data_IF_858996818035
#
_entry.id   IF_858996818035
#
_cell.length_a   1.000
_cell.length_b   1.000
_cell.length_c   1.000
_cell.angle_alpha   90.00
_cell.angle_beta   90.00
_cell.angle_gamma   90.00
#
_symmetry.space_group_name_H-M   'P 1'
#
loop_
_entity.id
_entity.type
_entity.pdbx_description
1 polymer ?
#
# COMPACT_ATOMS: atom_id res chain seq x y z
N UNK A 1 -18.16 9.86 -0.85
CA UNK A 1 -17.54 11.19 -0.38
C UNK A 1 -16.27 11.91 -1.11
N UNK A 2 -16.31 13.43 -0.34
CA UNK A 2 -14.43 13.82 -1.17
C UNK A 2 -13.37 13.93 -0.42
N UNK A 3 -12.66 13.70 -0.41
CA UNK A 3 -11.32 14.16 0.63
C UNK A 3 -10.23 14.42 -0.20
N UNK A 4 -9.26 15.56 0.81
CA UNK A 4 -8.15 15.54 0.20
C UNK A 4 -7.00 15.33 0.77
N UNK A 5 -6.00 14.63 0.18
CA UNK A 5 -4.77 14.60 0.83
C UNK A 5 -3.29 15.08 0.08
N UNK A 6 -2.17 15.83 1.26
CA UNK A 6 -1.90 16.61 0.45
C UNK A 6 -2.14 17.51 -0.80
N UNK A 7 -2.05 17.29 -2.03
CA UNK A 7 -2.19 17.92 -3.40
C UNK A 7 -3.80 17.49 -4.20
N UNK A 8 -3.82 16.24 -3.58
CA UNK A 8 -4.97 15.17 -4.59
C UNK A 8 -6.20 15.48 -3.61
N UNK A 9 -7.25 15.72 -4.66
CA UNK A 9 -8.55 15.23 -4.26
C UNK A 9 -9.20 14.12 -4.91
N UNK A 10 -9.73 13.11 -3.80
CA UNK A 10 -10.08 11.79 -3.93
C UNK A 10 -11.24 11.83 -3.93
N UNK A 11 -12.25 10.95 -4.88
CA UNK A 11 -13.81 10.23 -4.59
C UNK A 11 -13.36 9.12 -3.72
N UNK A 12 -14.05 8.89 -2.63
CA UNK A 12 -14.18 7.54 -1.63
C UNK A 12 -15.48 7.26 -1.17
N UNK A 13 -16.19 6.15 -1.42
CA UNK A 13 -17.27 5.72 -1.10
C UNK A 13 -18.02 6.11 0.04
N UNK A 14 -17.60 5.23 1.21
CA UNK A 14 -16.82 5.87 2.92
C UNK A 14 -15.90 4.88 3.46
N UNK A 15 -15.89 6.46 4.56
CA UNK A 15 -14.57 6.51 4.86
C UNK A 15 -14.71 5.35 6.25
N UNK A 16 -14.46 4.44 6.49
CA UNK A 16 -13.75 3.43 7.29
C UNK A 16 -13.04 3.81 8.52
N UNK A 17 -13.87 4.09 9.48
CA UNK A 17 -12.73 4.62 11.01
C UNK A 17 -11.67 3.16 11.43
N UNK A 18 -11.22 2.79 10.60
CA UNK A 18 -10.55 1.19 10.63
C UNK A 18 -10.50 0.02 12.27
N UNK A 19 -12.05 0.52 12.56
CA UNK A 19 -12.66 -0.08 13.62
C UNK A 19 -13.53 -1.46 13.34
N UNK A 20 -14.05 -1.69 12.42
CA UNK A 20 -15.04 -2.58 11.12
C UNK A 20 -13.53 -3.25 10.33
N UNK A 21 -12.88 -4.54 10.99
CA UNK A 21 -12.01 -5.34 9.82
C UNK A 21 -12.98 -6.49 9.04
N UNK A 22 -14.36 -5.72 8.51
CA UNK A 22 -15.09 -6.37 7.80
C UNK A 22 -14.95 -5.64 6.62
N UNK A 23 -15.52 -6.70 5.07
CA UNK A 23 -15.88 -6.09 3.82
C UNK A 23 -17.05 -5.50 4.00
N UNK A 24 -17.04 -4.23 4.39
CA UNK A 24 -18.38 -3.40 3.77
C UNK A 24 -18.53 -3.14 2.64
N UNK A 25 -19.57 -2.84 2.19
CA UNK A 25 -20.09 -2.04 0.92
C UNK A 25 -19.04 -1.32 0.30
N UNK A 26 -18.52 -1.73 -0.74
CA UNK A 26 -17.37 -0.23 -1.21
C UNK A 26 -16.24 -0.63 -1.25
N UNK A 27 -15.35 0.35 -1.76
CA UNK A 27 -13.99 0.37 -1.98
C UNK A 27 -13.37 0.74 -0.61
N UNK A 28 -12.38 0.26 -0.08
CA UNK A 28 -11.84 0.60 1.07
C UNK A 28 -10.72 1.30 0.82
N UNK A 29 -10.99 3.13 1.81
CA UNK A 29 -10.32 3.76 2.48
C UNK A 29 -10.18 4.08 3.84
N UNK A 30 -9.04 4.31 4.29
CA UNK A 30 -8.89 4.41 5.57
C UNK A 30 -7.84 6.16 6.15
N UNK A 31 -9.03 6.90 6.80
CA UNK A 31 -8.47 8.65 6.39
C UNK A 31 -7.34 8.20 7.78
N UNK A 32 -7.20 7.29 8.88
CA UNK A 32 -5.89 7.04 10.07
C UNK A 32 -4.85 6.23 8.84
N UNK A 33 -4.91 6.23 7.64
CA UNK A 33 -3.34 6.23 7.29
C UNK A 33 -3.16 6.96 6.83
N UNK A 34 -3.52 8.15 6.42
CA UNK A 34 -2.87 9.27 5.71
C UNK A 34 -1.20 9.31 6.35
N UNK A 35 -1.34 9.29 7.56
CA UNK A 35 0.46 9.96 8.25
C UNK A 35 1.40 8.52 7.43
N UNK A 36 0.55 7.91 7.26
CA UNK A 36 1.52 5.93 6.67
C UNK A 36 1.90 6.43 4.88
N UNK A 37 0.79 6.70 4.35
CA UNK A 37 1.06 7.81 2.78
C UNK A 37 1.83 8.72 3.16
N UNK A 38 1.68 9.75 4.03
CA UNK A 38 2.85 10.95 4.31
C UNK A 38 4.35 10.13 4.56
N UNK A 39 4.33 9.55 5.40
CA UNK A 39 5.87 8.61 4.81
C UNK A 39 7.05 8.12 3.89
N UNK A 40 5.66 7.52 3.37
CA UNK A 40 5.76 6.64 1.79
C UNK A 40 6.28 8.07 1.54
N UNK A 41 5.29 8.84 0.39
CA UNK A 41 5.68 10.06 -0.38
C UNK A 41 6.77 10.83 0.33
N UNK A 42 7.13 11.20 1.43
CA UNK A 42 8.60 11.63 2.32
C UNK A 42 10.03 10.57 1.35
N UNK A 43 9.36 9.30 1.64
CA UNK A 43 10.42 8.28 1.31
C UNK A 43 10.84 8.13 -0.38
N UNK A 44 9.79 8.03 -0.93
CA UNK A 44 9.65 8.24 -1.93
C UNK A 44 10.57 9.44 -2.67
N UNK A 45 10.50 10.77 -2.22
CA UNK A 45 11.06 12.26 -2.43
C UNK A 45 12.43 11.98 -1.96
N UNK A 46 12.86 11.45 -0.87
CA UNK A 46 14.27 10.96 -0.49
C UNK A 46 15.22 10.19 -1.20
N UNK A 47 14.58 9.13 -1.47
CA UNK A 47 14.57 8.06 -2.76
C UNK A 47 15.30 8.16 -3.78
N UNK A 48 14.29 9.12 -4.68
CA UNK A 48 14.45 9.84 -5.89
C UNK A 48 15.70 10.74 -5.94
N UNK A 49 15.96 11.69 -4.56
CA UNK A 49 17.25 12.47 -4.48
C UNK A 49 18.68 11.60 -4.88
N UNK A 50 18.48 10.24 -3.92
CA UNK A 50 19.67 9.89 -4.04
C UNK A 50 19.90 8.50 -5.57
N UNK A 51 19.05 8.00 -6.07
CA UNK A 51 18.55 7.73 -6.98
C UNK A 51 18.04 8.08 -8.59
N UNK A 52 18.65 9.50 -9.30
CA UNK A 52 17.18 9.73 -9.62
C UNK A 52 16.84 9.32 -10.66
N UNK A 53 17.73 7.65 -11.30
CA UNK A 53 17.74 7.06 -12.22
C UNK A 53 16.20 5.89 -12.18
N UNK A 54 15.65 6.26 -11.00
CA UNK A 54 14.58 5.40 -10.03
C UNK A 54 13.03 6.05 -10.79
N UNK A 55 12.29 5.51 -11.81
CA UNK A 55 11.27 5.96 -12.49
C UNK A 55 10.11 5.44 -12.20
N UNK A 56 9.87 4.00 -11.81
CA UNK A 56 9.24 3.05 -12.06
C UNK A 56 8.11 2.71 -10.51
N UNK A 57 7.10 3.15 -10.02
CA UNK A 57 6.67 2.67 -9.26
C UNK A 57 5.39 1.95 -8.96
N UNK A 58 5.29 0.78 -8.51
CA UNK A 58 4.36 -0.48 -8.45
C UNK A 58 3.19 -0.17 -7.08
N UNK A 59 1.85 0.27 -7.09
CA UNK A 59 0.99 0.16 -6.25
C UNK A 59 0.26 -1.31 -6.19
N UNK A 60 0.64 -2.37 -5.58
CA UNK A 60 0.40 -3.70 -5.59
C UNK A 60 -1.09 -3.79 -5.02
N UNK A 61 -1.60 -3.07 -4.55
CA UNK A 61 -2.97 -2.91 -4.18
C UNK A 61 -3.81 -1.98 -3.76
N UNK A 62 -4.20 -1.17 -4.95
CA UNK A 62 -4.57 0.05 -5.02
C UNK A 62 -5.61 0.48 -4.10
N UNK A 63 -6.42 -0.29 -4.30
CA UNK A 63 -8.10 0.49 -3.78
C UNK A 63 -8.77 1.67 -4.25
N UNK A 64 -9.00 2.38 -3.55
CA UNK A 64 -9.08 3.77 -4.33
C UNK A 64 -8.07 4.24 -4.52
N UNK A 65 -6.89 4.40 -4.98
CA UNK A 65 -6.08 4.67 -6.04
C UNK A 65 -5.25 5.74 -5.23
N UNK A 66 -5.35 6.32 -3.37
CA UNK A 66 -5.09 6.93 -2.81
C UNK A 66 -3.22 6.95 -2.63
N UNK A 67 -2.59 5.83 -2.71
CA UNK A 67 -1.07 5.65 -3.42
C UNK A 67 -0.66 5.94 -4.44
N UNK A 68 -0.91 5.26 -5.54
CA UNK A 68 -0.46 5.29 -6.99
C UNK A 68 -0.77 6.92 -7.23
N UNK A 69 -2.28 7.59 -6.99
CA UNK A 69 -2.16 9.28 -7.13
C UNK A 69 -1.43 10.10 -6.41
N UNK A 70 -0.82 9.78 -5.26
CA UNK A 70 -0.19 10.33 -4.30
C UNK A 70 1.12 10.11 -5.19
N UNK A 71 1.89 9.08 -5.44
CA UNK A 71 3.65 8.97 -6.01
C UNK A 71 3.25 9.74 -7.67
N UNK A 72 2.29 9.48 -8.23
CA UNK A 72 2.27 9.76 -9.68
C UNK A 72 2.11 11.33 -9.54
N UNK A 73 1.79 12.20 -8.89
CA UNK A 73 1.74 13.85 -8.36
C UNK A 73 3.29 13.74 -7.60
N UNK A 74 4.14 12.96 -7.01
CA UNK A 74 5.69 13.61 -7.78
C UNK A 74 6.41 12.36 -8.88
N UNK A 75 5.77 12.72 -10.16
CA UNK A 75 6.18 12.17 -10.87
C UNK A 75 6.60 11.12 -11.37
N UNK A 76 6.24 10.03 -10.69
CA UNK A 76 6.61 8.60 -10.57
C UNK A 76 5.58 8.08 -11.84
N UNK A 77 6.19 7.00 -12.53
CA UNK A 77 5.47 6.73 -13.50
C UNK A 77 4.47 5.33 -12.61
N UNK A 78 3.87 5.56 -12.69
CA UNK A 78 2.83 4.23 -11.66
C UNK A 78 2.22 3.36 -12.42
N UNK A 79 2.49 2.11 -12.29
CA UNK A 79 1.26 1.05 -12.36
C UNK A 79 0.62 0.95 -11.01
N UNK A 80 -0.98 0.88 -10.77
CA UNK A 80 -1.63 0.25 -9.52
C UNK A 80 -2.75 -0.74 -9.71
N UNK A 81 -2.63 -2.08 -9.42
CA UNK A 81 -3.07 -3.22 -8.86
C UNK A 81 -4.32 -3.27 -8.24
N UNK A 82 -5.34 -3.68 -9.02
CA UNK A 82 -6.49 -4.54 -7.76
C UNK A 82 -7.04 -5.54 -8.56
N UNK A 83 -7.58 -6.22 -7.95
CA UNK A 83 -8.25 -7.88 -8.40
C UNK A 83 -9.84 -7.17 -8.30
N UNK A 84 -10.37 -6.58 -7.48
CA UNK A 84 -11.83 -5.65 -7.42
C UNK A 84 -12.19 -4.92 -8.52
N UNK A 85 -12.72 -5.34 -9.45
CA UNK A 85 -12.94 -4.16 -10.56
C UNK A 85 -13.37 -3.00 -10.18
N UNK A 86 -14.70 -2.96 -8.88
CA UNK A 86 -14.72 -1.52 -8.58
C UNK A 86 -13.75 -0.76 -7.80
N UNK A 87 -12.81 -1.11 -7.17
CA UNK A 87 -11.37 -0.58 -7.09
C UNK A 87 -10.62 -0.22 -8.14
N UNK A 88 -10.47 -0.71 -9.47
CA UNK A 88 -9.99 -0.52 -10.58
C UNK A 88 -10.74 0.78 -10.54
N UNK A 89 -11.93 0.59 -11.10
CA UNK A 89 -12.83 1.96 -11.61
C UNK A 89 -12.51 3.16 -10.80
N UNK A 90 -12.55 3.00 -9.38
CA UNK A 90 -12.64 4.12 -8.49
C UNK A 90 -11.22 4.43 -8.79
N UNK A 91 -10.58 3.74 -8.50
CA UNK A 91 -8.78 3.78 -9.10
C UNK A 91 -8.37 4.82 -9.94
N UNK A 92 -9.05 4.78 -11.51
CA UNK A 92 -9.20 5.53 -12.44
C UNK A 92 -9.87 6.87 -12.62
N UNK A 93 -10.98 6.79 -11.99
CA UNK A 93 -12.08 7.64 -12.21
C UNK A 93 -10.91 8.90 -10.50
N UNK A 94 -10.20 8.50 -10.00
CA UNK A 94 -9.26 9.21 -8.66
C UNK A 94 -8.42 9.78 -9.66
N UNK A 95 -7.39 9.38 -10.38
CA UNK A 95 -6.31 9.60 -11.35
C UNK A 95 -7.04 10.38 -12.01
N UNK A 96 -7.82 10.82 -13.32
CA UNK A 96 -8.13 11.00 -13.83
C UNK A 96 -8.62 12.52 -13.32
N UNK A 97 -9.42 12.54 -12.07
CA UNK A 97 -10.01 13.71 -11.38
C UNK A 97 -8.79 14.30 -11.21
N UNK A 98 -7.55 14.37 -11.10
CA UNK A 98 -6.01 14.72 -10.65
C UNK A 98 -5.60 15.05 -11.91
N UNK A 99 -6.01 14.89 -13.29
CA UNK A 99 -5.29 14.80 -14.35
C UNK A 99 -3.73 14.04 -14.22
N UNK A 100 -3.46 12.70 -13.83
CA UNK A 100 -2.78 12.15 -13.21
C UNK A 100 -2.44 10.81 -14.32
N UNK A 101 -1.29 10.53 -14.52
CA UNK A 101 -1.08 9.27 -15.73
C UNK A 101 -1.06 8.07 -15.09
N UNK A 102 -1.47 7.40 -14.54
CA UNK A 102 -1.70 6.24 -13.43
C UNK A 102 -2.13 5.14 -14.58
N UNK A 103 -1.13 3.76 -14.64
CA UNK A 103 -1.86 2.49 -15.40
C UNK A 103 -2.93 2.05 -14.45
N UNK A 104 -3.49 1.89 -14.70
CA UNK A 104 -4.63 1.12 -13.09
C UNK A 104 -5.27 -0.41 -14.45
N UNK A 105 -4.92 -1.57 -13.38
CA UNK A 105 -5.03 -2.48 -14.13
C UNK A 105 -5.85 -3.57 -13.19
N UNK A 106 -7.03 -4.37 -13.80
CA UNK A 106 -7.41 -5.30 -12.82
C UNK A 106 -6.35 -6.63 -12.69
N UNK A 107 -5.58 -6.66 -12.00
CA UNK A 107 -4.71 -8.22 -12.45
C UNK A 107 -4.19 -8.71 -10.40
N UNK A 108 -3.94 -9.54 -10.29
CA UNK A 108 -3.22 -10.51 -9.06
C UNK A 108 -1.74 -9.72 -8.88
N UNK A 109 -1.66 -9.33 -7.69
CA UNK A 109 -0.26 -8.22 -7.63
C UNK A 109 0.65 -9.40 -7.77
N UNK A 110 0.82 -10.47 -7.33
CA UNK A 110 1.62 -11.88 -7.44
C UNK A 110 2.11 -11.84 -8.82
N UNK A 111 0.63 -12.65 -8.98
CA UNK A 111 0.63 -12.60 -10.74
C UNK A 111 1.45 -11.46 -11.67
N UNK A 112 1.40 -10.28 -11.68
CA UNK A 112 1.56 -9.15 -12.06
C UNK A 112 3.36 -8.77 -11.98
N UNK A 113 3.72 -9.19 -10.60
CA UNK A 113 5.21 -8.85 -9.70
C UNK A 113 6.42 -10.08 -10.22
N UNK A 114 5.85 -11.40 -10.75
CA UNK A 114 6.28 -12.03 -11.77
C UNK A 114 6.75 -12.14 -13.04
N UNK A 115 5.97 -11.11 -13.73
CA UNK A 115 5.92 -11.44 -15.05
C UNK A 115 6.66 -9.89 -15.20
N UNK A 116 6.90 -8.65 -13.70
CA UNK A 116 7.11 -7.43 -14.64
C UNK A 116 8.16 -6.79 -12.80
N UNK A 117 8.91 -5.83 -13.12
CA UNK A 117 9.41 -5.31 -12.34
C UNK A 117 9.67 -4.36 -12.34
N UNK A 118 9.93 -3.25 -10.60
CA UNK A 118 9.43 -1.69 -10.80
C UNK A 118 10.63 -1.11 -9.83
N UNK A 119 10.97 0.15 -9.87
CA UNK A 119 12.02 0.46 -9.31
C UNK A 119 11.65 0.74 -7.52
N UNK A 120 10.38 0.66 -6.97
CA UNK A 120 9.89 0.53 -6.33
C UNK A 120 8.52 -0.15 -6.24
N UNK A 121 8.27 -0.68 -5.06
CA UNK A 121 7.28 -1.84 -5.09
C UNK A 121 6.84 -1.30 -3.24
N UNK A 122 5.10 -1.02 -3.78
CA UNK A 122 4.31 -0.95 -2.45
C UNK A 122 3.64 -1.72 -2.12
N UNK A 123 3.56 -2.29 -0.75
CA UNK A 123 2.52 -3.62 -0.38
C UNK A 123 1.58 -2.69 1.12
N UNK A 124 0.56 -2.65 0.43
CA UNK A 124 -0.35 -2.13 1.48
C UNK A 124 -1.68 -3.40 1.44
N UNK A 125 -1.37 -4.47 1.90
CA UNK A 125 -2.50 -5.34 2.22
C UNK A 125 -3.30 -5.14 3.16
N UNK A 126 -4.53 -5.67 3.37
CA UNK A 126 -5.19 -5.86 4.00
C UNK A 126 -4.59 -7.07 5.41
N UNK A 127 -3.91 -6.30 6.39
CA UNK A 127 -3.38 -7.96 7.51
C UNK A 127 -2.00 -7.91 6.91
N UNK A 128 -1.92 -9.17 6.84
CA UNK A 128 0.07 -9.42 6.65
C UNK A 128 0.33 -9.39 5.28
N UNK A 129 1.50 -8.78 4.76
CA UNK A 129 2.09 -8.61 3.81
C UNK A 129 3.02 -10.02 2.97
N UNK A 130 3.05 -10.75 4.10
CA UNK A 130 3.59 -12.39 3.48
C UNK A 130 3.57 -12.78 2.34
N UNK A 131 1.86 -13.29 2.24
CA UNK A 131 1.73 -13.68 1.11
C UNK A 131 2.77 -12.93 -0.10
N UNK A 132 2.80 -11.54 -0.51
CA UNK A 132 3.46 -11.18 -1.35
C UNK A 132 4.76 -10.61 -1.35
N UNK A 133 5.40 -10.88 0.04
CA UNK A 133 6.69 -10.35 0.36
C UNK A 133 7.84 -10.67 -0.61
N UNK A 134 7.54 -12.29 -1.02
CA UNK A 134 8.66 -12.83 -1.94
C UNK A 134 8.86 -12.13 -3.02
N UNK A 135 7.47 -12.42 -4.14
CA UNK A 135 7.50 -11.63 -5.43
C UNK A 135 7.82 -10.10 -5.15
N UNK A 136 7.45 -9.79 -4.62
CA UNK A 136 8.31 -8.00 -4.15
C UNK A 136 9.76 -7.79 -3.74
N UNK A 137 9.76 -8.53 -3.11
CA UNK A 137 11.62 -8.50 -2.75
C UNK A 137 12.21 -9.34 -3.91
N UNK A 138 11.53 -10.35 -4.55
CA UNK A 138 12.63 -10.53 -5.95
C UNK A 138 12.35 -9.85 -6.94
N UNK A 139 11.21 -8.71 -7.30
CA UNK A 139 11.24 -7.87 -8.31
C UNK A 139 10.97 -6.46 -8.20
N UNK A 140 11.35 -5.77 -7.17
CA UNK A 140 11.87 -4.48 -6.84
C UNK A 140 13.17 -4.35 -7.10
N UNK A 141 13.53 -3.44 -8.04
CA UNK A 141 15.07 -3.21 -8.26
C UNK A 141 15.96 -2.67 -7.27
N UNK A 142 14.49 -1.72 -6.33
CA UNK A 142 15.32 -1.01 -5.22
C UNK A 142 14.80 -0.67 -4.83
N UNK A 143 13.70 -0.45 -4.12
CA UNK A 143 12.83 -0.13 -2.91
C UNK A 143 11.64 -1.26 -2.87
N UNK A 144 11.39 -1.69 -1.78
CA UNK A 144 9.50 -2.06 -1.40
C UNK A 144 9.82 -1.35 -0.02
N UNK A 145 7.89 -0.85 -0.12
CA UNK A 145 7.53 -0.27 1.04
C UNK A 145 6.32 -1.35 1.36
N UNK A 146 6.42 -1.63 2.42
CA UNK A 146 4.95 -2.58 3.51
C UNK A 146 4.66 -1.75 4.22
N UNK A 147 3.19 -1.60 4.26
CA UNK A 147 2.80 -1.88 5.30
C UNK A 147 2.07 -2.72 6.08
N UNK A 148 2.03 -2.98 7.12
CA UNK A 148 1.98 -4.60 7.66
C UNK A 148 0.34 -3.91 8.63
N UNK A 149 -0.82 -3.95 8.99
CA UNK A 149 -1.36 -4.04 9.91
C UNK A 149 -2.01 -4.61 10.64
N UNK A 150 -1.62 -5.65 10.80
CA UNK A 150 -1.68 -7.25 11.64
C UNK A 150 -0.64 -7.13 12.96
N UNK A 151 -0.96 -5.99 13.16
CA UNK A 151 -0.33 -5.53 14.46
C UNK A 151 -0.24 -6.51 16.15
N UNK A 152 -1.33 -7.45 16.26
CA UNK A 152 -1.78 -8.21 16.93
C UNK A 152 -0.74 -9.55 16.91
N UNK A 153 -0.61 -9.92 15.88
CA UNK A 153 0.22 -11.28 15.55
C UNK A 153 1.87 -10.54 15.86
N UNK A 154 1.62 -9.56 14.87
CA UNK A 154 3.33 -8.63 15.18
C UNK A 154 4.07 -8.50 16.44
N UNK A 155 3.26 -7.92 17.30
CA UNK A 155 3.00 -7.92 18.80
C UNK A 155 3.34 -8.81 19.97
N UNK A 156 3.10 -9.95 19.71
CA UNK A 156 2.79 -11.21 20.42
C UNK A 156 1.40 -11.30 20.86
N UNK A 157 0.18 -10.44 20.35
CA UNK A 157 -0.90 -10.59 21.13
C UNK A 157 -1.87 -11.78 20.79
N UNK A 158 -1.23 -12.29 19.77
CA UNK A 158 -1.78 -13.52 18.49
C UNK A 158 -0.55 -14.41 18.27
N UNK A 159 0.48 -14.93 19.33
CA UNK A 159 1.72 -15.85 19.36
C UNK A 159 1.53 -16.89 18.17
N UNK A 160 0.17 -17.68 17.89
CA UNK A 160 0.53 -18.40 17.05
C UNK A 160 0.08 -18.43 15.21
N UNK A 161 -0.60 -17.00 15.56
CA UNK A 161 -0.74 -16.03 14.16
C UNK A 161 0.99 -15.40 13.61
N UNK A 162 1.53 -15.42 14.76
CA UNK A 162 2.81 -14.50 14.38
C UNK A 162 3.90 -15.61 14.16
N UNK A 163 3.85 -16.89 14.68
CA UNK A 163 4.51 -17.70 14.30
C UNK A 163 4.38 -18.32 13.08
N UNK A 164 3.04 -18.65 12.15
CA UNK A 164 2.88 -19.19 11.15
C UNK A 164 3.07 -17.98 9.88
N UNK A 165 2.46 -16.63 10.46
CA UNK A 165 2.76 -15.53 9.30
C UNK A 165 4.18 -15.11 9.03
N UNK A 166 5.04 -14.81 10.19
CA UNK A 166 6.10 -14.02 10.15
C UNK A 166 7.19 -15.26 10.46
N UNK A 167 7.56 -16.48 11.18
CA UNK A 167 7.63 -17.13 11.03
C UNK A 167 9.11 -16.88 12.41
N UNK A 168 8.16 -15.34 12.92
CA UNK A 168 8.83 -15.26 14.39
C UNK A 168 8.28 -15.37 15.56
N UNK A 169 8.91 -15.56 16.93
CA UNK A 169 8.71 -15.63 18.26
C UNK A 169 8.07 -14.41 18.95
N UNK A 170 7.40 -13.33 18.65
CA UNK A 170 6.78 -12.59 18.99
C UNK A 170 6.48 -12.54 20.69
N UNK A 171 7.19 -11.04 21.08
CA UNK A 171 7.03 -11.11 22.62
C UNK A 171 6.03 -10.16 23.09
N UNK A 172 5.03 -10.50 23.64
CA UNK A 172 4.07 -9.51 24.53
C UNK A 172 4.72 -8.73 25.44
N UNK A 173 5.00 -7.55 25.23
CA UNK A 173 5.83 -6.64 26.12
C UNK A 173 5.05 -5.28 26.86
N UNK A 174 5.28 -4.40 27.45
CA UNK A 174 4.89 -3.08 27.44
C UNK A 174 4.88 -1.32 26.24
N UNK A 175 5.98 -2.43 25.53
CA UNK A 175 6.50 -1.66 24.55
C UNK A 175 6.09 -2.33 23.20
N UNK A 176 5.11 -2.80 22.79
CA UNK A 176 4.58 -3.56 22.41
C UNK A 176 4.44 -2.77 20.70
N UNK A 177 4.24 -1.76 21.01
CA UNK A 177 3.82 -0.63 19.40
C UNK A 177 5.48 -0.82 18.76
N UNK A 178 6.47 -0.76 19.37
CA UNK A 178 8.02 -0.79 18.32
C UNK A 178 8.15 -2.19 18.08
N UNK A 179 8.11 -2.71 19.46
CA UNK A 179 8.21 -4.43 18.49
C UNK A 179 7.36 -4.90 17.47
N UNK A 180 6.66 -4.51 16.91
CA UNK A 180 5.81 -4.58 15.76
C UNK A 180 6.28 -3.51 14.15
N UNK A 181 7.58 -2.44 14.86
CA UNK A 181 8.08 -1.54 13.53
C UNK A 181 8.99 -2.57 13.53
N UNK A 182 9.79 -3.48 13.97
CA UNK A 182 11.10 -4.02 14.12
C UNK A 182 11.14 -5.34 13.09
#
# INVERSE_FOLDING_TARGET
MRVTEGRIEFAVEDAHDGASQGRGEGVFYNPTQELNRDVTVAVLRAYRGREPRAETYLDAMTASGVRACRAANEGWDVTALDTDPDAVALARENADRNGLAVDVIERDANVHMHDSTADVIDLDPFGTPIPFADAAFSNARNLVCVTATDTAPLCGAHFESGVRSYGAVPRNTDYHPEMGLR
#
